data_IF_919453809236
#
_entry.id   IF_919453809236
#
_cell.length_a   1.000
_cell.length_b   1.000
_cell.length_c   1.000
_cell.angle_alpha   90.00
_cell.angle_beta   90.00
_cell.angle_gamma   90.00
#
_symmetry.space_group_name_H-M   'P 1'
#
loop_
_entity.id
_entity.type
_entity.pdbx_description
1 polymer ?
#
# COMPACT_ATOMS: atom_id res chain seq x y z
N UNK A 1 74.23 24.13 -43.58
CA UNK A 1 74.27 24.21 -41.83
C UNK A 1 72.78 24.78 -41.28
N UNK A 2 72.26 23.90 -40.27
CA UNK A 2 71.83 25.21 -39.17
C UNK A 2 70.01 24.77 -39.22
N UNK A 3 69.85 23.76 -38.51
CA UNK A 3 68.30 23.56 -38.36
C UNK A 3 67.51 24.81 -37.18
N UNK A 4 66.49 25.34 -37.62
CA UNK A 4 65.32 25.76 -36.60
C UNK A 4 64.37 25.31 -36.94
N UNK A 5 63.41 24.57 -35.78
CA UNK A 5 61.90 24.25 -35.84
C UNK A 5 61.05 25.09 -35.26
N UNK A 6 59.39 24.66 -36.21
CA UNK A 6 58.69 25.14 -35.55
C UNK A 6 57.75 24.31 -34.85
N UNK A 7 56.91 23.73 -33.81
CA UNK A 7 56.44 23.02 -33.06
C UNK A 7 54.71 23.48 -33.41
N UNK A 8 53.71 22.96 -34.02
CA UNK A 8 52.66 23.06 -33.99
C UNK A 8 51.45 21.74 -33.44
N UNK A 9 50.98 21.66 -32.56
CA UNK A 9 50.10 21.36 -31.69
C UNK A 9 49.03 20.31 -32.45
N UNK A 10 49.01 19.23 -32.64
CA UNK A 10 47.88 18.49 -33.41
C UNK A 10 47.02 18.43 -31.39
N UNK A 11 45.51 19.30 -31.24
CA UNK A 11 45.03 18.97 -30.47
C UNK A 11 44.37 17.12 -30.84
N UNK A 12 44.79 15.96 -30.52
CA UNK A 12 43.94 14.62 -30.49
C UNK A 12 43.09 14.72 -29.77
N UNK A 13 42.15 14.70 -29.87
CA UNK A 13 40.52 14.90 -29.64
C UNK A 13 40.46 13.32 -28.75
N UNK A 14 40.97 12.57 -28.28
CA UNK A 14 40.28 11.53 -27.41
C UNK A 14 38.92 11.25 -27.51
N UNK A 15 38.38 10.13 -27.97
CA UNK A 15 36.76 9.75 -28.18
C UNK A 15 36.68 9.07 -26.28
N UNK A 16 35.61 9.92 -26.22
CA UNK A 16 34.82 9.71 -24.92
C UNK A 16 34.61 8.46 -24.62
N UNK A 17 35.10 7.17 -23.78
CA UNK A 17 35.03 5.96 -23.56
C UNK A 17 33.48 6.21 -22.53
N UNK A 18 32.06 6.30 -23.01
CA UNK A 18 30.61 6.62 -22.02
C UNK A 18 30.18 5.76 -22.63
N UNK A 19 30.73 3.70 -22.33
CA UNK A 19 29.71 2.59 -23.06
C UNK A 19 29.42 1.70 -22.10
N UNK A 20 30.37 1.75 -20.91
CA UNK A 20 30.14 0.81 -19.83
C UNK A 20 29.12 0.51 -19.00
N UNK A 21 28.12 1.73 -18.39
CA UNK A 21 27.16 0.91 -17.46
C UNK A 21 25.81 0.78 -17.97
N UNK A 22 25.91 0.97 -19.29
CA UNK A 22 24.65 1.20 -20.03
C UNK A 22 24.18 -0.71 -19.70
N UNK A 23 25.07 -1.68 -20.19
CA UNK A 23 24.91 -2.91 -20.43
C UNK A 23 24.92 -3.50 -18.98
N UNK A 24 25.29 -2.92 -17.77
CA UNK A 24 24.94 -3.66 -16.73
C UNK A 24 23.30 -3.39 -16.16
N UNK A 25 22.77 -2.17 -16.56
CA UNK A 25 21.47 -1.38 -16.74
C UNK A 25 20.38 -1.96 -17.27
N UNK A 26 21.06 -2.56 -18.72
CA UNK A 26 20.08 -3.38 -19.77
C UNK A 26 19.88 -5.16 -18.54
N UNK A 27 20.83 -5.62 -18.61
CA UNK A 27 21.14 -6.87 -17.83
C UNK A 27 20.19 -6.68 -16.85
N UNK A 28 19.95 -5.71 -15.67
CA UNK A 28 18.76 -5.60 -14.66
C UNK A 28 17.28 -5.30 -15.10
N UNK A 29 17.43 -4.65 -16.55
CA UNK A 29 15.82 -4.17 -16.71
C UNK A 29 15.43 -5.98 -17.15
N UNK A 30 16.13 -6.73 -17.93
CA UNK A 30 15.70 -8.37 -18.64
C UNK A 30 15.90 -9.18 -17.00
N UNK A 31 16.42 -9.11 -16.05
CA UNK A 31 16.15 -9.92 -15.18
C UNK A 31 14.91 -9.24 -14.28
N UNK A 32 14.31 -7.82 -14.14
CA UNK A 32 13.17 -7.54 -13.51
C UNK A 32 12.01 -8.09 -14.49
N UNK A 33 11.65 -9.59 -14.59
CA UNK A 33 10.27 -9.91 -14.71
C UNK A 33 9.12 -8.97 -14.12
N UNK A 34 8.24 -8.12 -14.78
CA UNK A 34 6.82 -7.51 -14.52
C UNK A 34 5.71 -9.02 -13.96
N UNK A 35 6.72 -9.37 -12.83
CA UNK A 35 5.18 -10.37 -11.85
C UNK A 35 5.09 -9.81 -10.76
N UNK A 36 3.55 -10.00 -11.07
CA UNK A 36 2.92 -9.46 -9.42
C UNK A 36 3.07 -8.11 -9.14
N UNK A 37 1.65 -7.64 -9.48
CA UNK A 37 0.77 -6.64 -8.82
C UNK A 37 0.32 -7.11 -6.92
N UNK A 38 2.12 -6.76 -6.74
CA UNK A 38 2.16 -6.98 -4.67
C UNK A 38 0.20 -6.23 -4.35
N UNK A 39 -0.61 -6.85 -4.09
CA UNK A 39 -1.77 -6.65 -3.23
C UNK A 39 -1.14 -5.72 -2.09
N UNK A 40 -1.53 -4.36 -2.20
CA UNK A 40 -0.76 -3.28 -1.37
C UNK A 40 -1.94 -3.77 -0.25
N UNK A 41 -1.65 -4.70 0.88
CA UNK A 41 -2.54 -4.57 1.48
C UNK A 41 -2.79 -3.63 2.15
N UNK A 42 -4.15 -3.04 2.63
CA UNK A 42 -4.76 -1.74 2.89
C UNK A 42 -3.63 -1.50 4.10
N UNK A 43 -3.01 -0.37 4.31
CA UNK A 43 -2.24 0.13 5.67
C UNK A 43 -3.29 0.06 6.74
N UNK A 44 -3.47 -0.18 7.75
CA UNK A 44 -3.77 -0.34 9.01
C UNK A 44 -3.99 1.13 9.15
N UNK A 45 -5.45 1.66 9.90
CA UNK A 45 -6.08 2.91 9.60
C UNK A 45 -4.74 3.43 10.54
N UNK A 46 -5.14 5.11 10.47
CA UNK A 46 -4.42 5.70 11.63
C UNK A 46 -4.89 5.52 13.16
N UNK A 47 -5.92 5.41 13.63
CA UNK A 47 -6.42 5.25 14.66
C UNK A 47 -6.67 3.91 14.94
N UNK A 48 -6.17 2.88 14.18
CA UNK A 48 -6.57 1.48 14.75
C UNK A 48 -5.02 0.71 14.73
N UNK A 49 -4.96 -0.36 15.84
CA UNK A 49 -3.89 -1.42 15.76
C UNK A 49 -4.78 -2.59 14.94
N UNK A 50 -3.30 -3.00 14.01
CA UNK A 50 -3.83 -4.62 13.32
C UNK A 50 -2.83 -5.74 13.62
N UNK A 51 -3.25 -6.55 14.26
CA UNK A 51 -2.41 -7.41 14.40
C UNK A 51 -3.21 -9.22 14.31
N UNK A 52 -2.48 -9.90 12.81
CA UNK A 52 -3.09 -10.54 12.33
C UNK A 52 -4.44 -10.25 11.79
N UNK A 53 -5.23 -10.80 12.20
CA UNK A 53 -6.93 -10.96 12.10
C UNK A 53 -7.57 -10.23 13.05
N UNK A 54 -6.99 -9.56 14.04
CA UNK A 54 -7.74 -8.30 15.08
C UNK A 54 -7.09 -7.09 14.92
N UNK A 55 -8.36 -6.77 15.03
CA UNK A 55 -8.54 -4.95 14.67
C UNK A 55 -9.11 -4.30 15.77
N UNK A 56 -8.16 -3.12 15.92
CA UNK A 56 -8.64 -2.70 17.12
C UNK A 56 -8.79 -1.06 17.13
N UNK A 57 -9.64 -0.38 17.22
CA UNK A 57 -9.77 0.88 16.53
C UNK A 57 -9.96 1.86 17.60
N UNK A 58 -9.55 2.86 18.67
CA UNK A 58 -9.89 3.75 19.69
C UNK A 58 -9.65 5.47 19.22
N UNK A 59 -10.57 6.05 19.96
CA UNK A 59 -10.55 7.37 19.66
C UNK A 59 -10.07 8.04 18.55
N UNK A 60 -11.47 7.62 17.69
CA UNK A 60 -11.50 8.47 16.60
C UNK A 60 -12.73 8.91 15.96
N UNK A 61 -12.38 10.26 15.54
CA UNK A 61 -13.31 10.83 14.73
C UNK A 61 -14.04 10.71 13.98
N UNK A 62 -13.38 9.72 12.64
CA UNK A 62 -14.09 9.05 11.68
C UNK A 62 -13.86 7.59 11.45
N UNK A 63 -14.31 6.98 10.91
CA UNK A 63 -14.25 5.82 10.34
C UNK A 63 -14.38 5.03 9.40
N UNK A 64 -13.75 5.12 7.83
CA UNK A 64 -14.10 4.70 6.81
C UNK A 64 -14.06 2.82 7.04
N UNK A 65 -14.93 2.59 7.04
CA UNK A 65 -14.96 1.01 7.09
C UNK A 65 -14.45 -0.17 6.22
N UNK A 66 -14.19 1.04 5.13
CA UNK A 66 -14.25 -0.05 4.05
C UNK A 66 -11.71 0.05 4.02
N UNK A 67 -11.95 0.84 4.81
CA UNK A 67 -10.36 -0.02 5.41
C UNK A 67 -9.82 -0.95 5.83
N UNK A 68 -11.18 -1.29 6.64
CA UNK A 68 -10.75 -2.29 7.63
C UNK A 68 -10.05 -3.63 6.70
N UNK A 69 -8.86 -4.37 7.24
CA UNK A 69 -8.31 -5.53 6.44
C UNK A 69 -9.83 -6.56 5.92
N UNK A 70 -9.75 -7.06 4.95
CA UNK A 70 -10.67 -7.96 4.66
C UNK A 70 -9.91 -9.72 5.50
N UNK A 71 -8.61 -9.44 6.10
CA UNK A 71 -8.08 -10.73 6.91
C UNK A 71 -9.08 -10.27 8.07
N UNK A 72 -9.43 -9.61 8.58
CA UNK A 72 -9.95 -9.43 9.97
C UNK A 72 -10.75 -10.39 10.22
N UNK A 73 -10.92 -10.96 11.61
CA UNK A 73 -11.65 -11.67 12.00
C UNK A 73 -12.55 -10.92 13.61
N UNK A 74 -11.93 -10.12 14.04
CA UNK A 74 -12.21 -9.15 15.19
C UNK A 74 -12.23 -8.24 14.90
N UNK A 75 -12.86 -7.42 14.68
CA UNK A 75 -13.08 -6.10 14.84
C UNK A 75 -13.93 -5.27 15.94
N UNK A 76 -12.68 -4.09 16.75
CA UNK A 76 -13.11 -3.62 18.15
C UNK A 76 -12.72 -2.72 17.79
N UNK A 77 -14.19 -1.80 18.07
CA UNK A 77 -14.29 0.26 18.00
C UNK A 77 -14.78 0.18 19.10
N UNK A 78 -13.66 1.57 19.78
CA UNK A 78 -13.64 2.34 21.33
C UNK A 78 -14.03 3.36 20.81
N UNK A 79 -14.91 4.35 21.75
CA UNK A 79 -14.84 5.39 21.56
C UNK A 79 -14.67 6.25 21.00
N UNK A 80 -15.88 6.19 19.40
CA UNK A 80 -15.39 7.28 18.13
C UNK A 80 -17.09 7.33 17.53
N UNK A 81 -16.80 7.94 15.82
CA UNK A 81 -18.38 8.27 15.30
C UNK A 81 -17.81 7.25 14.11
N UNK A 82 -19.01 6.42 13.45
CA UNK A 82 -19.07 6.06 12.62
C UNK A 82 -20.31 6.46 11.73
N UNK A 83 -19.82 7.49 10.51
CA UNK A 83 -20.90 7.76 9.75
C UNK A 83 -22.07 7.26 9.41
N UNK A 84 -21.73 5.97 8.93
CA UNK A 84 -22.64 4.99 8.21
C UNK A 84 -22.30 3.58 8.38
N UNK A 85 -23.00 2.38 8.66
CA UNK A 85 -22.73 1.38 8.34
C UNK A 85 -23.73 1.07 7.12
N UNK A 86 -23.05 0.13 5.91
CA UNK A 86 -23.62 0.48 4.75
C UNK A 86 -24.14 -1.02 4.64
N UNK A 87 -25.55 -1.10 3.62
CA UNK A 87 -25.76 -2.41 3.41
C UNK A 87 -24.54 -3.47 2.91
N UNK A 88 -25.09 -4.96 3.08
CA UNK A 88 -23.54 -5.92 3.10
C UNK A 88 -22.44 -5.53 3.29
N UNK A 89 -22.24 -4.83 4.29
CA UNK A 89 -20.83 -4.20 5.04
C UNK A 89 -19.88 -5.92 5.41
N UNK A 90 -20.70 -7.04 6.12
CA UNK A 90 -20.12 -8.34 5.76
C UNK A 90 -19.63 -8.61 4.46
N UNK A 91 -19.77 -8.02 3.41
CA UNK A 91 -18.84 -8.35 2.30
C UNK A 91 -17.77 -7.69 1.89
N UNK A 92 -17.67 -6.93 2.92
CA UNK A 92 -16.32 -5.93 2.57
C UNK A 92 -15.38 -6.82 3.37
N UNK A 93 -15.85 -7.17 4.66
CA UNK A 93 -15.22 -8.13 5.62
C UNK A 93 -15.83 -9.33 5.82
N UNK A 94 -15.45 -9.88 4.93
CA UNK A 94 -15.71 -11.58 4.54
C UNK A 94 -15.51 -12.42 5.45
N UNK A 95 -14.18 -12.33 6.39
CA UNK A 95 -14.11 -13.06 7.65
C UNK A 95 -14.35 -12.49 8.69
N UNK A 96 -15.12 -11.57 9.00
CA UNK A 96 -15.51 -10.84 10.20
C UNK A 96 -16.22 -11.95 11.32
N UNK A 97 -16.11 -12.41 11.99
CA UNK A 97 -16.60 -12.74 13.15
C UNK A 97 -17.24 -12.13 14.50
N UNK A 98 -16.18 -11.22 14.67
CA UNK A 98 -16.74 -10.47 15.75
C UNK A 98 -17.02 -9.55 15.20
N UNK A 99 -17.65 -8.15 15.88
CA UNK A 99 -17.91 -7.19 15.75
C UNK A 99 -18.11 -6.49 17.14
N UNK A 100 -17.04 -5.75 17.97
CA UNK A 100 -17.35 -5.27 19.10
C UNK A 100 -17.77 -3.97 18.75
N UNK A 101 -18.00 -3.03 19.67
CA UNK A 101 -18.69 -1.45 19.35
C UNK A 101 -18.77 -0.96 20.99
N UNK A 102 -17.59 -0.50 21.58
CA UNK A 102 -17.99 0.28 22.72
C UNK A 102 -17.88 1.60 22.66
N UNK A 103 -18.98 2.39 23.34
CA UNK A 103 -18.77 3.69 23.16
C UNK A 103 -18.71 4.53 21.60
N UNK A 104 -19.52 3.71 20.61
CA UNK A 104 -19.46 4.47 19.59
C UNK A 104 -20.88 5.08 19.18
N UNK A 105 -20.71 5.91 18.62
CA UNK A 105 -22.04 6.50 17.86
C UNK A 105 -22.18 6.28 16.54
N UNK A 106 -23.50 5.46 16.04
CA UNK A 106 -23.38 5.68 14.47
C UNK A 106 -24.18 6.25 13.73
N UNK A 107 -24.60 7.10 13.06
CA UNK A 107 -25.47 8.14 12.76
C UNK A 107 -26.59 7.37 11.67
N UNK A 108 -26.16 6.21 10.73
CA UNK A 108 -26.73 5.29 9.68
C UNK A 108 -26.58 3.96 9.89
N UNK A 109 -27.56 3.57 10.17
CA UNK A 109 -27.07 1.76 9.56
C UNK A 109 -28.53 1.44 9.07
N UNK A 110 -27.42 0.57 7.44
CA UNK A 110 -28.63 1.05 6.43
C UNK A 110 -29.07 -0.82 6.65
N UNK A 111 -30.47 -0.82 6.51
CA UNK A 111 -31.10 -2.00 6.32
C UNK A 111 -29.77 -3.25 5.49
N UNK A 112 -30.20 -4.78 5.66
CA UNK A 112 -29.21 -5.48 5.27
C UNK A 112 -28.02 -5.37 5.08
N UNK A 113 -27.36 -4.63 6.25
CA UNK A 113 -25.89 -4.06 6.99
C UNK A 113 -24.70 -5.53 7.60
N UNK A 114 -25.73 -6.42 8.03
CA UNK A 114 -24.92 -7.47 8.70
C UNK A 114 -26.33 -8.75 8.04
N UNK A 115 -26.20 -8.61 6.93
CA UNK A 115 -26.39 -9.97 6.05
C UNK A 115 -25.20 -10.27 5.54
N UNK A 116 -24.92 -12.09 6.31
CA UNK A 116 -23.30 -12.01 5.90
C UNK A 116 -23.70 -14.14 6.32
N UNK A 117 -22.98 -14.97 5.95
CA UNK A 117 -23.45 -16.31 6.34
C UNK A 117 -23.37 -16.85 7.36
N UNK A 118 -24.78 -16.85 7.83
CA UNK A 118 -25.49 -18.01 9.11
C UNK A 118 -24.05 -19.41 8.96
N UNK A 119 -23.05 -19.10 10.03
CA UNK A 119 -22.57 -20.40 9.88
C UNK A 119 -23.60 -21.52 10.99
N UNK A 120 -23.36 -22.22 9.54
CA UNK A 120 -24.64 -23.78 9.79
C UNK A 120 -23.41 -24.50 10.50
#
# INVERSE_FOLDING_TARGET
MSVTTDVRREKLRLPKFQSFPVLLLALVSFLVSPTESIPVEPQCPQFCYCADNFVTCTDFSFLDLSMIPRSADTLVLTNGDVEEIPPAFLATAPNLQILEMNSVHTRVLRGHAFIGKLKQ
#
